data_IF_148429035112
#
_entry.id   IF_148429035112
#
_cell.length_a   1.000
_cell.length_b   1.000
_cell.length_c   1.000
_cell.angle_alpha   90.00
_cell.angle_beta   90.00
_cell.angle_gamma   90.00
#
_symmetry.space_group_name_H-M   'P 1'
#
loop_
_entity.id
_entity.type
_entity.pdbx_description
1 polymer ?
#
# COMPACT_ATOMS: atom_id res chain seq x y z
N UNK A 1 7.19 -8.06 -14.87
CA UNK A 1 5.87 -8.26 -14.30
C UNK A 1 5.76 -9.15 -13.86
N UNK A 2 5.43 -10.48 -14.48
CA UNK A 2 5.20 -11.88 -14.18
C UNK A 2 5.90 -12.45 -12.73
N UNK A 3 6.93 -12.33 -12.62
CA UNK A 3 7.55 -12.50 -11.04
C UNK A 3 7.00 -12.15 -9.77
N UNK A 4 6.64 -10.24 -10.35
CA UNK A 4 5.71 -9.45 -9.54
C UNK A 4 4.60 -9.99 -8.88
N UNK A 5 3.90 -9.91 -10.20
CA UNK A 5 2.48 -11.21 -9.95
C UNK A 5 2.24 -12.50 -9.53
N UNK A 6 3.64 -12.94 -9.20
CA UNK A 6 3.31 -14.39 -8.48
C UNK A 6 3.73 -14.27 -7.33
N UNK A 7 4.39 -13.35 -6.48
CA UNK A 7 4.84 -13.11 -5.32
C UNK A 7 3.85 -12.34 -5.07
N UNK A 8 3.06 -12.18 -5.53
CA UNK A 8 1.80 -10.77 -4.38
C UNK A 8 0.88 -12.14 -4.45
N UNK A 9 0.32 -13.09 -5.11
CA UNK A 9 -0.71 -13.97 -4.76
C UNK A 9 -0.18 -14.56 -3.75
N UNK A 10 1.41 -15.19 -3.54
CA UNK A 10 2.16 -15.89 -2.66
C UNK A 10 1.61 -15.18 -1.08
N UNK A 11 2.15 -13.37 -1.08
CA UNK A 11 1.67 -12.87 0.29
C UNK A 11 0.00 -12.83 0.52
N UNK A 12 -0.66 -12.43 -0.49
CA UNK A 12 -1.82 -12.89 -0.41
C UNK A 12 -2.47 -13.96 0.29
N UNK A 13 -1.84 -14.89 -0.37
CA UNK A 13 -2.64 -15.83 0.48
C UNK A 13 -2.23 -16.30 1.88
N UNK A 14 -0.99 -15.80 2.34
CA UNK A 14 -0.42 -16.00 3.56
C UNK A 14 -1.08 -14.46 4.32
N UNK A 15 -1.51 -13.59 3.92
CA UNK A 15 -1.51 -12.32 4.76
C UNK A 15 -3.37 -12.62 5.47
N UNK A 16 -4.36 -13.15 5.24
CA UNK A 16 -5.12 -14.00 6.61
C UNK A 16 -4.49 -14.89 7.52
N UNK A 17 -3.66 -15.48 7.67
CA UNK A 17 -2.74 -16.42 8.66
C UNK A 17 -2.01 -15.44 8.87
N UNK A 18 -1.49 -14.30 8.84
CA UNK A 18 -0.31 -13.68 9.23
C UNK A 18 -1.60 -12.56 10.30
N UNK A 19 -2.23 -12.01 9.87
CA UNK A 19 -3.08 -11.13 10.63
C UNK A 19 -3.89 -11.58 11.89
N UNK A 20 -4.00 -13.26 11.28
CA UNK A 20 -5.32 -13.77 12.66
C UNK A 20 -3.77 -14.04 13.63
N UNK A 21 -2.23 -14.29 13.57
CA UNK A 21 -1.93 -14.41 14.62
C UNK A 21 -1.26 -13.45 15.26
N UNK A 22 -1.09 -12.41 14.68
CA UNK A 22 -0.21 -11.05 14.85
C UNK A 22 -0.72 -9.97 14.66
N UNK A 23 -1.97 -9.63 14.63
CA UNK A 23 -2.93 -8.57 14.23
C UNK A 23 -2.69 -8.15 13.45
N UNK A 24 -4.02 -7.05 12.71
CA UNK A 24 -3.81 -6.22 11.92
C UNK A 24 -2.69 -5.12 11.92
N UNK A 25 -2.30 -4.21 12.72
CA UNK A 25 -1.78 -3.47 12.86
C UNK A 25 -0.41 -3.91 12.94
N UNK A 26 0.06 -4.94 14.00
CA UNK A 26 1.40 -5.32 13.74
C UNK A 26 1.80 -6.14 12.28
N UNK A 27 0.75 -6.43 11.54
CA UNK A 27 1.52 -6.74 10.41
C UNK A 27 1.84 -5.96 9.58
N UNK A 28 0.74 -4.84 9.34
CA UNK A 28 0.88 -3.70 8.37
C UNK A 28 1.93 -2.91 8.78
N UNK A 29 2.61 -2.98 9.98
CA UNK A 29 3.68 -1.92 10.42
C UNK A 29 4.63 -2.64 9.69
N UNK A 30 4.92 -3.61 9.99
CA UNK A 30 6.03 -4.86 10.05
C UNK A 30 6.36 -5.05 8.23
N UNK A 31 5.19 -5.35 7.69
CA UNK A 31 5.50 -5.47 6.37
C UNK A 31 5.95 -4.14 5.48
N UNK A 32 4.98 -2.98 5.90
CA UNK A 32 5.71 -2.02 5.78
C UNK A 32 7.15 -1.53 5.92
N UNK A 33 7.43 -1.68 6.58
CA UNK A 33 9.24 -1.68 7.24
C UNK A 33 9.89 -2.75 6.17
N UNK A 34 9.52 -3.80 5.94
CA UNK A 34 10.27 -4.57 5.29
C UNK A 34 10.12 -4.28 3.61
N UNK A 35 9.23 -3.29 2.97
CA UNK A 35 9.16 -2.71 1.68
C UNK A 35 9.86 -1.76 1.85
N UNK A 36 10.29 -0.96 3.02
CA UNK A 36 11.10 0.21 2.73
C UNK A 36 12.66 -0.57 2.44
N UNK A 37 13.11 -1.22 3.17
CA UNK A 37 14.31 -2.16 3.60
C UNK A 37 14.84 -3.15 1.99
N UNK A 38 13.45 -3.73 1.65
CA UNK A 38 13.99 -3.94 -0.09
C UNK A 38 14.22 -2.87 -1.05
N UNK A 39 13.28 -1.92 -0.79
CA UNK A 39 13.43 -0.64 -2.05
C UNK A 39 14.50 -0.40 -1.68
N UNK A 40 14.84 0.23 -0.41
CA UNK A 40 16.51 1.03 -0.17
C UNK A 40 17.62 -0.49 -0.76
N UNK A 41 17.57 -1.65 -0.26
CA UNK A 41 18.77 -2.39 -0.62
C UNK A 41 18.67 -2.37 -2.13
N UNK A 42 18.33 -2.01 -2.88
CA UNK A 42 18.18 -2.14 -4.59
C UNK A 42 19.16 -1.25 -4.95
N UNK A 43 19.24 -0.05 -4.57
CA UNK A 43 20.50 1.09 -4.63
C UNK A 43 21.63 0.35 -4.44
N UNK A 44 21.95 -0.14 -2.98
CA UNK A 44 23.66 -0.77 -2.89
C UNK A 44 24.11 -1.75 -3.88
N UNK A 45 22.90 -2.38 -4.37
CA UNK A 45 23.23 -3.88 -4.88
C UNK A 45 23.40 -3.48 -6.28
N UNK A 46 22.90 -2.31 -6.67
CA UNK A 46 23.01 -2.04 -8.60
C UNK A 46 24.13 -0.83 -8.57
N UNK A 47 24.70 -0.39 -7.23
CA UNK A 47 25.61 0.35 -7.63
C UNK A 47 27.42 0.19 -7.29
N UNK A 48 27.10 -1.60 -6.06
CA UNK A 48 28.31 -1.61 -5.74
C UNK A 48 28.36 -3.04 -6.09
N UNK A 49 27.85 -4.10 -6.76
CA UNK A 49 27.68 -5.67 -6.90
C UNK A 49 27.97 -5.54 -8.70
N UNK A 50 28.88 -6.76 -8.43
CA UNK A 50 29.13 -6.95 -10.23
C UNK A 50 27.57 -7.59 -10.60
N UNK A 51 27.39 -7.23 -11.85
CA UNK A 51 26.21 -6.80 -12.67
C UNK A 51 25.25 -8.11 -13.10
N UNK A 52 26.43 -9.11 -13.14
CA UNK A 52 26.06 -10.73 -13.26
C UNK A 52 25.23 -11.21 -11.92
N UNK A 53 25.69 -11.09 -10.65
CA UNK A 53 25.42 -11.37 -9.40
C UNK A 53 23.77 -10.29 -9.10
N UNK A 54 23.92 -8.70 -9.44
CA UNK A 54 23.78 -7.41 -9.36
C UNK A 54 21.89 -8.11 -9.72
N UNK A 55 21.91 -8.33 -10.91
CA UNK A 55 20.80 -8.82 -11.25
C UNK A 55 20.19 -9.58 -10.65
N UNK A 56 20.31 -10.78 -10.39
CA UNK A 56 19.69 -11.70 -9.64
C UNK A 56 19.38 -11.51 -8.26
N UNK A 57 20.08 -10.74 -7.70
CA UNK A 57 20.08 -9.81 -6.28
C UNK A 57 18.80 -8.87 -6.20
N UNK A 58 18.83 -8.28 -6.96
CA UNK A 58 17.67 -7.33 -7.67
C UNK A 58 16.22 -7.64 -7.85
N UNK A 59 16.06 -8.77 -8.65
CA UNK A 59 14.78 -9.78 -9.13
C UNK A 59 14.55 -10.32 -7.49
N UNK A 60 15.60 -11.26 -6.80
CA UNK A 60 15.03 -11.58 -5.27
C UNK A 60 14.37 -10.37 -4.57
N UNK A 61 15.21 -8.89 -4.44
CA UNK A 61 14.66 -8.33 -3.48
C UNK A 61 12.73 -7.34 -4.09
N UNK A 62 13.02 -7.53 -5.59
CA UNK A 62 11.86 -6.77 -5.83
C UNK A 62 10.57 -8.21 -5.75
N UNK A 63 10.88 -9.75 -6.18
CA UNK A 63 10.31 -10.27 -6.11
C UNK A 63 9.42 -10.43 -4.16
N UNK A 64 10.59 -10.28 -2.93
CA UNK A 64 10.36 -10.21 -2.16
C UNK A 64 9.42 -8.82 -1.55
N UNK A 65 9.95 -7.57 -2.14
CA UNK A 65 9.16 -6.46 -2.02
C UNK A 65 7.15 -6.51 -2.88
N UNK A 66 7.33 -7.61 -3.61
CA UNK A 66 6.02 -7.62 -4.29
C UNK A 66 5.11 -8.86 -3.47
N UNK A 67 5.75 -9.34 -2.73
CA UNK A 67 5.16 -10.38 -1.39
C UNK A 67 4.96 -9.43 -0.41
N UNK A 68 5.71 -8.73 -0.04
CA UNK A 68 5.29 -7.92 1.23
C UNK A 68 4.42 -6.76 0.76
N UNK A 69 4.49 -6.32 -0.53
CA UNK A 69 3.34 -5.08 -0.54
C UNK A 69 2.12 -5.73 -0.73
N UNK A 70 1.84 -6.84 -1.22
CA UNK A 70 0.53 -7.71 -1.09
C UNK A 70 -0.14 -7.72 -0.08
N UNK A 71 0.38 -7.29 0.95
CA UNK A 71 -0.42 -7.68 2.11
C UNK A 71 -1.45 -6.45 2.45
N UNK A 72 -1.09 -5.40 2.05
CA UNK A 72 -1.97 -4.24 2.18
C UNK A 72 -2.82 -4.35 1.41
N UNK A 73 -2.80 -5.03 0.20
CA UNK A 73 -4.08 -5.16 -0.65
C UNK A 73 -5.25 -6.20 0.08
N UNK A 74 -4.82 -6.90 1.10
CA UNK A 74 -5.74 -7.09 2.04
C UNK A 74 -6.09 -6.62 3.35
N UNK A 75 -4.67 -5.94 3.96
CA UNK A 75 -5.23 -5.08 4.93
C UNK A 75 -6.14 -3.85 5.23
N UNK A 76 -6.03 -3.11 3.50
CA UNK A 76 -6.43 -1.98 3.67
C UNK A 76 -7.76 -1.98 3.39
N UNK A 77 -8.30 -3.00 2.51
CA UNK A 77 -10.07 -2.90 2.70
C UNK A 77 -10.39 -3.12 4.34
N UNK A 78 -9.70 -3.91 4.93
CA UNK A 78 -10.41 -4.40 5.78
C UNK A 78 -10.29 -3.73 7.30
N UNK A 79 -9.15 -2.83 7.09
CA UNK A 79 -8.88 -1.31 8.07
C UNK A 79 -9.63 -0.75 7.92
N UNK A 80 -10.18 -0.07 6.61
CA UNK A 80 -11.40 1.17 5.75
C UNK A 80 -12.70 0.31 6.45
N UNK A 81 -13.14 -1.13 6.40
CA UNK A 81 -14.30 -1.33 7.07
C UNK A 81 -14.43 -1.29 8.57
N UNK A 82 -13.15 -1.22 9.55
CA UNK A 82 -12.96 -1.18 10.68
C UNK A 82 -12.87 0.62 11.16
N UNK A 83 -12.77 1.56 10.26
CA UNK A 83 -12.65 2.62 10.39
C UNK A 83 -14.49 3.24 10.52
N UNK A 84 -14.72 2.69 9.37
CA UNK A 84 -16.68 2.46 8.96
C UNK A 84 -17.42 2.06 10.58
N UNK A 85 -17.03 1.44 10.57
CA UNK A 85 -17.56 0.52 11.90
C UNK A 85 -17.06 1.47 13.19
N UNK A 86 -16.39 1.95 13.05
CA UNK A 86 -15.96 3.02 14.26
C UNK A 86 -16.64 3.98 14.30
N UNK A 87 -16.58 4.98 13.07
CA UNK A 87 -17.41 5.80 13.05
C UNK A 87 -18.95 5.73 12.85
N UNK A 88 -19.51 4.86 12.73
CA UNK A 88 -21.15 4.50 12.86
C UNK A 88 -21.21 4.41 14.28
N UNK A 89 -20.39 3.48 14.96
CA UNK A 89 -20.38 3.11 16.53
C UNK A 89 -20.31 4.74 17.52
N UNK A 90 -19.89 5.76 16.80
CA UNK A 90 -19.43 6.76 17.29
C UNK A 90 -20.78 8.26 17.30
N UNK A 91 -20.96 8.29 15.76
CA UNK A 91 -21.72 9.10 15.38
C UNK A 91 -23.35 8.46 15.52
N UNK A 92 -23.48 6.95 15.58
CA UNK A 92 -24.92 6.27 15.43
C UNK A 92 -25.34 6.24 13.62
N UNK A 93 -24.61 7.00 12.83
CA UNK A 93 -24.99 7.16 11.41
C UNK A 93 -23.39 6.23 10.63
N UNK A 94 -24.02 5.42 9.68
CA UNK A 94 -23.07 4.90 8.33
C UNK A 94 -22.54 6.00 7.30
N UNK A 95 -21.98 6.39 6.99
CA UNK A 95 -21.95 7.65 6.22
C UNK A 95 -20.76 6.92 5.01
N UNK A 96 -21.17 6.11 4.64
CA UNK A 96 -20.60 5.49 3.56
C UNK A 96 -20.07 6.67 2.21
N UNK A 97 -20.93 7.27 1.88
CA UNK A 97 -20.84 8.28 0.83
C UNK A 97 -19.66 9.49 1.60
N UNK A 98 -19.70 9.63 2.66
CA UNK A 98 -18.40 10.74 3.00
C UNK A 98 -16.91 9.72 2.85
N UNK A 99 -16.98 8.99 2.79
CA UNK A 99 -15.44 7.77 2.51
C UNK A 99 -15.20 7.71 1.03
N UNK A 100 -16.29 7.20 0.29
CA UNK A 100 -16.14 7.41 -0.91
C UNK A 100 -15.56 8.98 -1.65
N UNK A 101 -16.47 10.02 -1.14
CA UNK A 101 -16.01 11.41 -1.55
C UNK A 101 -14.49 12.00 -1.02
N UNK A 102 -13.71 11.05 0.08
CA UNK A 102 -12.56 11.37 0.69
C UNK A 102 -11.58 9.98 -0.98
N UNK A 103 -12.11 9.19 -1.11
CA UNK A 103 -11.31 8.40 -1.60
C UNK A 103 -10.88 9.33 -3.01
N UNK A 104 -12.11 10.32 -3.67
CA UNK A 104 -12.17 10.84 -5.00
C UNK A 104 -11.10 12.10 -4.58
N UNK A 105 -10.79 12.82 -3.65
CA UNK A 105 -10.29 13.47 -2.96
C UNK A 105 -8.60 13.12 -3.48
N UNK A 106 -8.44 11.65 -2.60
CA UNK A 106 -7.08 10.86 -2.74
C UNK A 106 -6.80 10.80 -4.53
N UNK A 107 -7.89 10.05 -5.57
CA UNK A 107 -7.64 10.51 -7.06
C UNK A 107 -7.49 11.17 -7.54
N UNK A 108 -8.04 12.34 -7.47
CA UNK A 108 -7.51 13.84 -7.62
C UNK A 108 -5.93 14.20 -7.40
N UNK A 109 -5.74 14.16 -6.23
CA UNK A 109 -4.42 14.06 -6.11
C UNK A 109 -3.61 13.49 -6.89
N UNK A 110 -3.58 12.01 -7.02
CA UNK A 110 -3.00 11.30 -7.62
C UNK A 110 -3.08 11.75 -9.39
N UNK A 111 -3.61 12.22 -9.48
CA UNK A 111 -3.86 12.77 -11.23
C UNK A 111 -3.38 13.57 -11.14
N UNK A 112 -3.34 14.65 -10.14
CA UNK A 112 -2.28 15.94 -10.18
C UNK A 112 -0.77 15.85 -9.94
N UNK A 113 0.22 15.06 -9.50
CA UNK A 113 0.98 14.09 -8.93
C UNK A 113 1.44 13.43 -10.24
N UNK A 114 0.35 13.13 -11.33
CA UNK A 114 1.40 11.70 -12.52
C UNK A 114 2.19 12.70 -13.00
N UNK A 115 2.23 13.77 -13.30
CA UNK A 115 3.16 14.52 -14.09
C UNK A 115 4.50 15.03 -13.11
N UNK A 116 4.68 14.86 -11.87
CA UNK A 116 5.88 14.09 -11.31
C UNK A 116 7.34 13.39 -11.70
N UNK A 117 6.64 12.37 -12.04
CA UNK A 117 7.83 11.40 -12.46
C UNK A 117 8.24 11.39 -13.81
N UNK A 118 7.15 12.38 -15.12
CA UNK A 118 7.97 12.52 -15.98
C UNK A 118 8.79 14.12 -15.70
N UNK A 119 8.66 14.81 -14.94
CA UNK A 119 9.32 15.57 -14.70
C UNK A 119 11.05 16.01 -14.03
N UNK A 120 10.58 14.54 -13.49
CA UNK A 120 11.57 14.19 -12.80
C UNK A 120 12.69 13.34 -14.09
N UNK A 121 12.15 12.66 -14.05
CA UNK A 121 12.55 12.05 -16.07
C UNK A 121 13.44 13.16 -16.39
N UNK A 122 12.50 14.43 -16.94
CA UNK A 122 13.08 15.28 -17.33
C UNK A 122 14.68 16.09 -17.21
N UNK A 123 14.31 16.57 -15.56
CA UNK A 123 15.56 16.66 -14.88
C UNK A 123 16.70 15.89 -14.46
N UNK A 124 16.40 14.79 -14.80
CA UNK A 124 17.65 13.58 -14.98
C UNK A 124 18.18 13.75 -15.80
N UNK A 125 17.85 14.41 -17.59
CA UNK A 125 18.18 14.52 -18.66
C UNK A 125 18.09 13.10 -19.22
N UNK A 126 16.95 12.19 -19.40
CA UNK A 126 16.13 11.44 -19.86
C UNK A 126 15.47 11.73 -20.67
N UNK A 127 15.90 12.39 -21.70
CA UNK A 127 15.31 13.25 -22.68
C UNK A 127 15.56 12.53 -24.19
N UNK A 128 14.80 12.86 -25.11
CA UNK A 128 15.20 12.86 -26.34
C UNK A 128 16.30 13.36 -27.20
N UNK A 129 16.53 14.31 -26.75
CA UNK A 129 17.26 15.51 -26.96
C UNK A 129 18.34 15.07 -26.36
N UNK A 130 18.48 14.83 -25.18
CA UNK A 130 20.07 13.97 -24.68
C UNK A 130 20.40 12.80 -25.61
N UNK A 131 19.30 12.12 -26.07
CA UNK A 131 19.70 10.90 -26.39
C UNK A 131 19.91 10.86 -27.71
N UNK A 132 19.78 11.84 -28.43
CA UNK A 132 20.12 12.25 -30.21
C UNK A 132 21.42 12.68 -29.56
N UNK A 133 22.00 13.69 -28.67
CA UNK A 133 23.13 14.06 -28.81
C UNK A 133 24.14 12.89 -28.54
N UNK A 134 23.98 12.05 -27.55
CA UNK A 134 24.71 10.83 -27.92
C UNK A 134 24.47 9.71 -28.61
N UNK A 135 23.78 9.99 -29.94
CA UNK A 135 23.75 8.85 -30.99
C UNK A 135 22.40 8.05 -30.92
N UNK A 136 22.05 8.39 -29.63
CA UNK A 136 21.11 6.96 -29.55
C UNK A 136 19.71 7.64 -30.16
N UNK A 137 18.45 6.64 -30.11
CA UNK A 137 17.18 6.70 -31.24
C UNK A 137 15.94 7.11 -29.74
N UNK A 138 16.69 6.33 -28.54
CA UNK A 138 15.29 6.47 -27.69
C UNK A 138 15.83 7.00 -26.89
N UNK A 139 14.90 7.97 -26.02
CA UNK A 139 15.48 8.87 -24.44
C UNK A 139 16.07 7.94 -23.41
N UNK A 140 15.35 6.51 -23.35
CA UNK A 140 15.61 5.53 -22.00
C UNK A 140 17.44 4.92 -22.30
N UNK A 141 17.93 5.12 -23.63
CA UNK A 141 19.16 4.55 -24.08
C UNK A 141 20.16 5.49 -23.48
N UNK A 142 19.66 6.54 -23.06
CA UNK A 142 20.60 7.50 -22.23
C UNK A 142 21.06 7.10 -20.68
N UNK A 143 20.16 5.95 -20.21
CA UNK A 143 20.69 5.42 -19.28
C UNK A 143 21.66 4.48 -19.27
N UNK A 144 22.26 3.70 -20.60
CA UNK A 144 23.58 3.10 -20.60
C UNK A 144 24.43 3.85 -20.35
N UNK A 145 24.64 5.20 -20.46
CA UNK A 145 25.67 6.05 -19.46
C UNK A 145 25.02 5.96 -18.07
N UNK A 146 26.71 5.16 -17.42
CA UNK A 146 26.47 4.64 -16.12
C UNK A 146 26.31 6.08 -14.92
N UNK A 147 26.75 6.94 -15.13
CA UNK A 147 26.64 7.84 -14.38
C UNK A 147 25.17 8.63 -14.54
N UNK A 148 24.67 8.52 -15.45
CA UNK A 148 23.00 9.00 -15.67
C UNK A 148 22.21 8.00 -14.69
N UNK A 149 22.34 6.75 -14.89
CA UNK A 149 21.72 5.35 -14.63
C UNK A 149 21.73 5.20 -12.94
N UNK A 150 22.84 5.63 -12.39
CA UNK A 150 23.29 5.52 -11.17
C UNK A 150 22.51 6.82 -10.14
N UNK A 151 22.66 8.00 -10.94
CA UNK A 151 22.12 9.18 -10.63
C UNK A 151 20.49 9.21 -10.61
N UNK A 152 19.78 8.42 -12.00
CA UNK A 152 18.41 8.54 -11.85
C UNK A 152 17.63 7.10 -10.81
N UNK A 153 18.60 6.18 -10.66
CA UNK A 153 18.41 4.97 -9.58
C UNK A 153 18.35 5.61 -8.17
N UNK A 154 19.86 6.48 -7.92
CA UNK A 154 19.46 7.55 -6.38
C UNK A 154 18.26 8.03 -6.44
N UNK A 155 17.68 8.53 -7.40
CA UNK A 155 16.61 9.88 -7.47
C UNK A 155 15.12 8.67 -6.90
N UNK A 156 14.63 7.79 -8.05
CA UNK A 156 13.85 7.20 -8.03
C UNK A 156 13.75 6.21 -6.89
N UNK A 157 14.75 5.73 -6.26
CA UNK A 157 14.99 4.64 -5.11
C UNK A 157 14.36 5.47 -4.04
N UNK A 158 15.17 6.87 -3.53
CA UNK A 158 14.69 7.79 -2.91
C UNK A 158 13.53 8.42 -2.71
N UNK A 159 13.12 8.31 -3.85
CA UNK A 159 11.48 8.70 -3.62
C UNK A 159 10.89 8.20 -3.77
N UNK A 160 10.87 6.56 -3.93
CA UNK A 160 10.06 5.23 -3.45
C UNK A 160 10.36 5.12 -2.13
N UNK A 161 11.80 5.17 -1.49
CA UNK A 161 11.71 4.98 -0.08
C UNK A 161 10.84 6.10 0.76
N UNK A 162 10.88 7.52 0.52
CA UNK A 162 10.28 8.98 1.02
C UNK A 162 9.07 8.19 0.72
N UNK A 163 8.42 7.79 -0.44
CA UNK A 163 6.87 7.70 -0.23
C UNK A 163 6.21 6.51 0.96
N UNK A 164 7.56 5.15 0.54
CA UNK A 164 6.80 4.05 1.83
C UNK A 164 7.14 4.83 2.97
N UNK A 165 8.28 5.45 3.42
CA UNK A 165 7.77 5.93 4.91
C UNK A 165 6.67 6.72 4.86
N UNK A 166 6.88 7.29 4.40
CA UNK A 166 4.89 8.47 4.40
C UNK A 166 3.45 7.55 4.41
N UNK A 167 3.69 6.57 3.50
CA UNK A 167 3.18 5.40 3.77
C UNK A 167 3.00 4.58 5.69
N UNK A 168 3.79 4.52 5.73
CA UNK A 168 3.58 4.20 7.11
C UNK A 168 3.45 4.65 8.24
N UNK A 169 3.22 6.50 8.19
CA UNK A 169 3.25 7.29 9.78
C UNK A 169 1.54 7.03 10.07
N UNK A 170 0.85 7.24 9.16
CA UNK A 170 -0.35 7.01 9.43
C UNK A 170 -1.09 6.02 10.29
N UNK A 171 -0.45 4.75 10.20
CA UNK A 171 -0.46 3.80 10.59
C UNK A 171 -0.20 3.15 12.52
N UNK A 172 0.93 4.14 12.68
CA UNK A 172 1.52 4.72 13.68
C UNK A 172 0.28 5.36 14.46
N UNK A 173 -0.22 5.89 14.51
CA UNK A 173 -1.57 6.72 14.90
C UNK A 173 -2.98 5.76 14.80
N UNK A 174 -3.27 4.86 14.24
CA UNK A 174 -4.08 3.62 14.20
C UNK A 174 -4.19 3.10 15.47
N UNK A 175 -5.31 3.39 16.10
CA UNK A 175 -5.41 2.54 17.61
C UNK A 175 -6.47 1.71 17.55
N UNK A 176 -6.67 1.03 16.55
CA UNK A 176 -7.92 0.01 16.59
C UNK A 176 -7.44 -0.81 16.76
N UNK A 177 -7.15 -1.71 18.23
CA UNK A 177 -7.00 -3.22 18.21
C UNK A 177 -8.40 -4.20 17.89
N UNK A 178 -8.18 -5.30 17.63
CA UNK A 178 -8.57 -6.47 17.24
C UNK A 178 -10.00 -6.73 18.44
N UNK A 179 -9.74 -6.50 19.36
CA UNK A 179 -10.68 -6.34 20.70
C UNK A 179 -11.73 -5.45 20.80
N UNK A 180 -11.16 -4.34 20.73
CA UNK A 180 -11.96 -2.83 20.58
C UNK A 180 -12.47 -3.22 19.55
N UNK A 181 -11.94 -3.28 18.10
CA UNK A 181 -13.46 -3.38 16.88
C UNK A 181 -14.30 -5.11 17.00
N UNK A 182 -13.91 -5.15 17.44
CA UNK A 182 -14.96 -6.70 18.01
C UNK A 182 -15.85 -6.37 19.25
N UNK A 183 -15.52 -5.53 20.05
CA UNK A 183 -16.39 -5.11 20.69
C UNK A 183 -17.80 -3.89 20.51
N UNK A 184 -16.97 -3.14 19.54
CA UNK A 184 -17.46 -2.07 18.60
C UNK A 184 -18.53 -2.76 17.94
N UNK A 185 -18.13 -3.60 16.91
CA UNK A 185 -19.18 -4.83 16.07
C UNK A 185 -20.05 -5.32 16.79
N UNK A 186 -20.05 -6.22 18.41
CA UNK A 186 -20.87 -6.00 19.01
C UNK A 186 -21.73 -5.54 19.15
N UNK A 187 -21.78 -4.04 19.80
CA UNK A 187 -22.74 -3.22 20.37
C UNK A 187 -23.21 -2.83 18.79
N UNK A 188 -22.86 -2.36 18.40
CA UNK A 188 -23.10 -1.91 16.71
C UNK A 188 -24.66 -3.24 16.45
N UNK A 189 -24.10 -4.92 16.32
CA UNK A 189 -25.05 -5.76 16.41
C UNK A 189 -25.98 -5.29 17.13
N UNK A 190 -26.18 -5.37 18.29
CA UNK A 190 -27.22 -5.45 19.49
C UNK A 190 -27.80 -4.23 18.67
N UNK A 191 -27.17 -2.67 18.81
CA UNK A 191 -28.18 -1.75 18.43
C UNK A 191 -28.75 -1.96 16.75
N UNK A 192 -28.62 -2.24 15.93
CA UNK A 192 -29.21 -3.22 14.80
C UNK A 192 -30.49 -4.02 15.09
N UNK A 193 -30.13 -4.79 16.01
CA UNK A 193 -31.58 -5.48 16.68
C UNK A 193 -32.56 -5.18 17.16
N UNK A 194 -32.09 -3.97 17.70
CA UNK A 194 -33.00 -3.36 18.69
C UNK A 194 -33.88 -2.29 17.37
N UNK A 195 -32.93 -1.14 16.30
CA UNK A 195 -33.66 -0.81 15.97
C UNK A 195 -34.45 -1.50 14.75
N UNK A 196 -34.68 -2.79 14.10
CA UNK A 196 -35.41 -3.58 13.87
C UNK A 196 -36.44 -4.28 14.31
N UNK A 197 -36.47 -4.11 15.78
CA UNK A 197 -37.27 -4.65 16.69
C UNK A 197 -38.30 -3.71 16.98
N UNK A 198 -37.57 -2.00 16.98
CA UNK A 198 -39.07 -1.19 17.15
C UNK A 198 -39.62 -0.80 15.89
N UNK A 199 -38.83 -0.95 14.39
CA UNK A 199 -39.36 -0.92 13.15
C UNK A 199 -40.29 -2.12 13.17
N UNK A 200 -40.34 -2.91 13.94
CA UNK A 200 -41.46 -4.37 13.70
C UNK A 200 -41.37 -5.31 12.66
N UNK A 201 -39.53 -5.53 12.69
CA UNK A 201 -39.10 -6.19 11.23
C UNK A 201 -39.00 -7.44 12.09
N UNK A 202 -38.35 -7.18 13.23
CA UNK A 202 -38.18 -8.43 14.50
C UNK A 202 -39.18 -8.37 15.50
N UNK A 203 -39.87 -10.11 15.65
CA UNK A 203 -40.41 -10.65 16.09
C UNK A 203 -40.00 -10.77 18.07
N UNK A 204 -41.03 -11.15 19.17
CA UNK A 204 -40.00 -11.03 19.97
C UNK A 204 -39.47 -12.64 20.03
N UNK A 205 -39.95 -13.61 19.60
CA UNK A 205 -38.98 -14.91 18.99
C UNK A 205 -37.79 -13.95 18.30
N UNK A 206 -37.76 -13.57 17.16
CA UNK A 206 -36.64 -13.51 16.61
C UNK A 206 -35.32 -12.94 17.01
N UNK A 207 -35.63 -11.72 18.84
CA UNK A 207 -34.69 -11.40 19.57
C UNK A 207 -34.04 -12.14 20.68
N UNK A 208 -34.74 -14.04 20.65
CA UNK A 208 -34.33 -14.76 21.78
C UNK A 208 -33.34 -15.89 20.91
N UNK A 209 -33.58 -15.65 19.25
CA UNK A 209 -32.53 -17.17 18.54
C UNK A 209 -31.22 -16.27 17.85
N UNK A 210 -31.31 -15.13 17.99
CA UNK A 210 -30.38 -14.30 17.58
C UNK A 210 -29.10 -13.68 18.76
#
# INVERSE_FOLDING_TARGET
>A
TTLYGNSALWGMLMAPWAIRKFGKKRVLVFTNILNIIFIAMIYPIVVNIDPGLGIWLVMICMWMNGLVGSFANVLNPSIQGDIRDYQQYTTGERIDGMFAAVGLIGSAITMATSGVLPAVYEALGITTENAVSMGYTNAYDVLYNRNVFVNAFAVLIGLGVFGAIMNVVPYFFYDLTETKQRGMVNVLKVRALFEDYGNNALSDSGLVET
#
